data_IF_435265206904
#
_entry.id   IF_435265206904
#
_cell.length_a   1.000
_cell.length_b   1.000
_cell.length_c   1.000
_cell.angle_alpha   90.00
_cell.angle_beta   90.00
_cell.angle_gamma   90.00
#
_symmetry.space_group_name_H-M   'P 1'
#
loop_
_entity.id
_entity.type
_entity.pdbx_description
1 polymer ?
#
# COMPACT_ATOMS: atom_id res chain seq x y z
N UNK A 1 -25.21 -12.86 -76.93
CA UNK A 1 -25.21 -13.63 -75.73
C UNK A 1 -23.90 -12.94 -74.71
N UNK A 2 -24.56 -12.06 -73.44
CA UNK A 2 -23.75 -11.70 -72.41
C UNK A 2 -23.49 -11.85 -71.38
N UNK A 3 -22.64 -12.90 -70.63
CA UNK A 3 -22.25 -13.37 -69.65
C UNK A 3 -21.89 -12.42 -68.46
N UNK A 4 -22.54 -12.03 -67.44
CA UNK A 4 -22.09 -11.16 -66.44
C UNK A 4 -21.77 -11.89 -65.06
N UNK A 5 -20.29 -11.83 -64.94
CA UNK A 5 -19.50 -12.40 -64.15
C UNK A 5 -20.45 -11.40 -62.58
N UNK A 6 -20.99 -12.08 -61.61
CA UNK A 6 -21.25 -11.26 -60.23
C UNK A 6 -19.77 -11.81 -59.55
N UNK A 7 -19.29 -10.56 -58.93
CA UNK A 7 -18.23 -10.97 -58.06
C UNK A 7 -18.77 -10.72 -56.67
N UNK A 8 -18.83 -11.96 -56.13
CA UNK A 8 -19.01 -12.15 -54.74
C UNK A 8 -17.90 -11.43 -53.94
N UNK A 9 -17.91 -10.61 -53.19
CA UNK A 9 -17.06 -10.05 -52.21
C UNK A 9 -17.58 -10.94 -51.10
N UNK A 10 -16.18 -11.53 -50.36
CA UNK A 10 -16.21 -12.64 -48.86
C UNK A 10 -15.73 -11.16 -48.15
N UNK A 11 -16.63 -10.47 -47.47
CA UNK A 11 -16.09 -9.69 -46.52
C UNK A 11 -15.98 -10.74 -45.07
N UNK A 12 -14.62 -10.91 -44.72
CA UNK A 12 -13.71 -11.23 -43.89
C UNK A 12 -13.35 -10.92 -42.26
N UNK A 13 -15.30 -10.75 -41.84
CA UNK A 13 -15.27 -10.01 -40.29
C UNK A 13 -14.31 -10.49 -39.65
N UNK A 14 -12.80 -10.38 -39.61
CA UNK A 14 -12.06 -10.70 -38.07
C UNK A 14 -12.65 -10.24 -37.03
N UNK A 15 -12.36 -11.70 -35.98
CA UNK A 15 -13.08 -11.38 -34.54
C UNK A 15 -11.65 -10.03 -34.06
N UNK A 16 -12.69 -9.02 -33.64
CA UNK A 16 -12.57 -8.19 -33.04
C UNK A 16 -12.13 -8.64 -31.58
N UNK A 17 -10.55 -8.91 -31.54
CA UNK A 17 -9.85 -9.40 -29.59
C UNK A 17 -10.63 -8.26 -29.10
N UNK A 18 -10.94 -8.81 -28.04
CA UNK A 18 -11.27 -8.21 -26.79
C UNK A 18 -10.37 -7.09 -26.23
N UNK A 19 -10.13 -5.74 -26.59
CA UNK A 19 -8.77 -4.84 -25.87
C UNK A 19 -8.74 -5.08 -24.47
N UNK A 20 -8.41 -6.29 -24.03
CA UNK A 20 -8.16 -5.69 -22.45
C UNK A 20 -7.57 -4.22 -21.92
N UNK A 21 -8.52 -4.00 -21.25
CA UNK A 21 -8.36 -2.60 -20.39
C UNK A 21 -7.31 -3.13 -19.78
N UNK A 22 -6.18 -1.03 -20.41
CA UNK A 22 -5.12 -1.42 -19.25
C UNK A 22 -5.11 -1.24 -17.91
N UNK A 23 -4.45 -1.63 -16.89
CA UNK A 23 -4.63 -1.69 -16.00
C UNK A 23 -3.65 -0.51 -15.22
N UNK A 24 -4.11 0.27 -13.93
CA UNK A 24 -3.47 1.48 -13.59
C UNK A 24 -1.65 1.59 -13.39
N UNK A 25 -1.22 0.05 -13.24
CA UNK A 25 -0.11 -0.71 -12.85
C UNK A 25 0.59 -0.73 -14.37
N UNK A 26 0.12 -0.98 -15.40
CA UNK A 26 0.54 -1.44 -16.66
C UNK A 26 0.97 -0.28 -17.32
N UNK A 27 0.48 0.99 -17.31
CA UNK A 27 0.66 2.37 -17.70
C UNK A 27 1.57 3.35 -17.40
N UNK A 28 2.65 3.55 -17.66
CA UNK A 28 3.56 4.56 -16.98
C UNK A 28 3.24 5.90 -17.09
N UNK A 29 3.44 6.17 -15.23
CA UNK A 29 3.50 7.64 -15.01
C UNK A 29 2.78 8.77 -16.13
N UNK A 30 2.44 9.70 -16.19
CA UNK A 30 2.11 10.49 -17.30
C UNK A 30 3.06 11.39 -16.91
N UNK A 31 3.54 12.53 -17.88
CA UNK A 31 4.34 13.55 -18.10
C UNK A 31 4.43 14.93 -17.06
N UNK A 32 5.53 14.80 -16.54
CA UNK A 32 5.02 15.73 -15.15
C UNK A 32 5.21 14.89 -14.02
N UNK A 33 5.48 13.79 -13.60
CA UNK A 33 5.45 13.23 -12.27
C UNK A 33 6.63 13.24 -11.82
N UNK A 34 7.04 13.19 -10.71
CA UNK A 34 8.28 13.32 -10.09
C UNK A 34 9.25 11.93 -9.81
N UNK A 35 10.24 11.75 -10.10
CA UNK A 35 11.13 10.76 -9.82
C UNK A 35 11.10 10.13 -8.61
N UNK A 36 10.86 10.69 -7.71
CA UNK A 36 10.21 9.78 -6.39
C UNK A 36 8.91 9.63 -6.57
N UNK A 37 7.74 10.23 -7.25
CA UNK A 37 6.36 9.85 -7.18
C UNK A 37 6.86 8.38 -8.08
N UNK A 38 7.34 8.55 -9.48
CA UNK A 38 7.64 7.57 -10.30
C UNK A 38 7.94 5.93 -9.55
N UNK A 39 8.76 6.11 -8.27
CA UNK A 39 9.75 5.26 -7.79
C UNK A 39 8.55 4.75 -6.87
N UNK A 40 8.05 5.70 -6.10
CA UNK A 40 6.64 5.14 -4.85
C UNK A 40 6.10 4.34 -5.70
N UNK A 41 5.13 4.20 -7.20
CA UNK A 41 4.42 3.90 -7.55
C UNK A 41 4.80 2.95 -8.25
N UNK A 42 5.60 2.70 -9.03
CA UNK A 42 6.54 1.40 -9.24
C UNK A 42 6.92 0.01 -8.48
N UNK A 43 7.30 0.91 -6.83
CA UNK A 43 7.16 -0.09 -6.04
C UNK A 43 6.12 -0.77 -5.34
N UNK A 44 4.97 -0.19 -5.56
CA UNK A 44 3.89 -0.48 -5.14
C UNK A 44 3.09 -1.41 -5.73
N UNK A 45 3.55 -1.05 -7.21
CA UNK A 45 2.44 -1.86 -8.30
C UNK A 45 3.93 -2.94 -8.46
N UNK A 46 4.66 -3.12 -8.18
CA UNK A 46 5.61 -4.32 -8.33
C UNK A 46 5.05 -5.47 -7.28
N UNK A 47 4.55 -4.49 -6.37
CA UNK A 47 3.77 -5.77 -5.11
C UNK A 47 2.42 -6.14 -5.10
N UNK A 48 1.84 -5.07 -5.40
CA UNK A 48 0.51 -5.48 -6.21
C UNK A 48 0.12 -6.60 -7.20
N UNK A 49 0.91 -6.53 -8.08
CA UNK A 49 1.09 -8.04 -9.54
C UNK A 49 1.77 -9.04 -8.82
N UNK A 50 2.69 -8.63 -7.38
CA UNK A 50 3.31 -9.80 -7.21
C UNK A 50 1.81 -10.93 -5.88
N UNK A 51 0.97 -10.50 -5.50
CA UNK A 51 0.11 -10.71 -4.78
C UNK A 51 -1.05 -11.10 -5.47
N UNK A 52 -0.83 -11.19 -7.01
CA UNK A 52 -2.02 -11.33 -7.67
C UNK A 52 -3.04 -10.92 -8.22
N UNK A 53 -2.88 -9.62 -7.60
CA UNK A 53 -3.67 -8.20 -8.30
C UNK A 53 -4.98 -7.98 -8.04
N UNK A 54 -4.92 -8.28 -6.47
CA UNK A 54 -6.00 -8.04 -5.74
C UNK A 54 -6.62 -6.83 -6.02
N UNK A 55 -8.17 -6.55 -6.10
CA UNK A 55 -8.95 -5.10 -6.07
C UNK A 55 -10.10 -5.06 -5.55
N UNK A 56 -10.43 -3.73 -5.01
CA UNK A 56 -11.42 -3.75 -4.58
C UNK A 56 -12.02 -2.51 -5.41
N UNK A 57 -13.43 -2.81 -5.84
CA UNK A 57 -14.26 -1.53 -7.26
C UNK A 57 -14.76 -1.01 -6.37
N UNK A 58 -15.29 0.30 -7.49
CA UNK A 58 -16.01 1.42 -6.78
C UNK A 58 -17.25 0.98 -5.91
N UNK A 59 -17.33 0.32 -5.95
CA UNK A 59 -19.00 -0.17 -4.93
C UNK A 59 -18.49 -0.81 -4.13
N UNK A 60 -16.98 -0.60 -3.72
CA UNK A 60 -16.41 -1.07 -2.32
C UNK A 60 -16.34 -2.98 -2.28
N UNK A 61 -16.53 -3.61 -3.36
CA UNK A 61 -16.33 -5.54 -3.45
C UNK A 61 -15.35 -5.77 -3.80
N UNK A 62 -14.93 -6.68 -3.22
CA UNK A 62 -13.26 -6.94 -3.04
C UNK A 62 -13.37 -8.45 -4.18
N UNK A 63 -11.92 -8.49 -4.80
CA UNK A 63 -12.61 -9.63 -6.27
C UNK A 63 -11.08 -9.88 -6.66
N UNK A 64 -10.51 -11.05 -6.35
CA UNK A 64 -9.42 -11.74 -7.27
C UNK A 64 -8.55 -11.76 -6.41
N UNK A 65 -8.88 -12.37 -4.68
CA UNK A 65 -8.36 -12.55 -3.40
C UNK A 65 -7.99 -14.03 -3.99
N UNK A 66 -6.52 -13.93 -3.75
CA UNK A 66 -5.58 -15.34 -4.55
C UNK A 66 -5.02 -15.49 -3.39
N UNK A 67 -4.11 -15.05 -2.46
CA UNK A 67 -3.30 -15.55 -1.28
C UNK A 67 -3.47 -14.18 -0.20
N UNK A 68 -3.14 -14.77 1.04
CA UNK A 68 -3.39 -13.96 2.35
C UNK A 68 -1.64 -14.17 2.99
N UNK A 69 -1.84 -13.00 4.10
CA UNK A 69 -0.49 -13.36 4.91
C UNK A 69 0.16 -13.76 5.07
N UNK A 70 -0.72 -14.95 6.19
CA UNK A 70 -0.38 -16.34 6.92
C UNK A 70 -0.33 -17.45 5.89
N UNK A 71 0.11 -17.53 4.43
CA UNK A 71 -0.40 -18.82 3.60
C UNK A 71 1.50 -18.94 3.57
N UNK A 72 1.27 -20.80 2.55
CA UNK A 72 2.58 -20.50 2.30
C UNK A 72 2.62 -21.05 0.55
N UNK A 73 1.45 -20.21 0.44
CA UNK A 73 1.80 -19.97 -0.88
C UNK A 73 2.42 -19.21 -1.45
N UNK A 74 3.13 -19.38 -3.08
CA UNK A 74 4.08 -18.86 -3.31
C UNK A 74 3.62 -17.08 -3.79
N UNK A 75 3.97 -16.21 -3.84
CA UNK A 75 3.88 -15.21 -4.84
C UNK A 75 3.75 -15.27 -6.44
N UNK A 76 3.23 -14.73 -6.88
CA UNK A 76 3.17 -14.98 -8.95
C UNK A 76 4.32 -14.88 -9.58
N UNK A 77 6.00 -14.58 -8.67
CA UNK A 77 7.09 -14.88 -9.12
C UNK A 77 7.42 -15.89 -8.80
N UNK A 78 7.22 -16.70 -8.00
CA UNK A 78 7.49 -17.81 -7.68
C UNK A 78 8.90 -18.08 -6.49
N UNK A 79 8.79 -16.59 -6.30
CA UNK A 79 9.78 -16.43 -5.43
C UNK A 79 9.64 -16.60 -3.69
N UNK A 80 9.64 -15.78 -3.28
CA UNK A 80 8.96 -16.09 -1.36
C UNK A 80 7.53 -15.99 -1.14
N UNK A 81 7.37 -17.08 0.19
CA UNK A 81 6.41 -17.58 -0.25
C UNK A 81 5.01 -16.00 0.63
N UNK A 82 4.22 -16.07 0.83
CA UNK A 82 3.05 -14.78 1.36
C UNK A 82 3.82 -14.14 2.81
N UNK A 83 3.95 -15.11 3.62
CA UNK A 83 4.26 -14.82 4.80
C UNK A 83 5.92 -14.29 4.94
N UNK A 84 6.77 -14.88 4.51
CA UNK A 84 8.17 -14.20 4.16
C UNK A 84 8.17 -13.39 3.68
N UNK A 85 7.83 -12.76 2.61
CA UNK A 85 7.41 -11.38 2.19
C UNK A 85 6.59 -10.57 2.84
N UNK A 86 5.66 -10.77 3.55
CA UNK A 86 5.51 -10.01 4.92
C UNK A 86 6.58 -9.31 5.98
N UNK A 87 7.12 -10.74 6.28
CA UNK A 87 8.36 -10.77 7.53
C UNK A 87 9.65 -9.81 6.66
N UNK A 88 9.62 -10.07 4.93
CA UNK A 88 10.58 -8.78 4.56
C UNK A 88 10.00 -7.16 4.35
N UNK A 89 8.84 -6.81 4.88
CA UNK A 89 8.48 -5.44 4.58
C UNK A 89 8.76 -5.01 5.95
N UNK A 90 8.32 -6.17 7.05
CA UNK A 90 8.93 -5.64 8.73
C UNK A 90 10.34 -5.28 8.59
N UNK A 91 10.85 -5.61 7.93
CA UNK A 91 12.84 -6.08 8.39
C UNK A 91 12.96 -4.97 7.71
N UNK A 92 12.88 -4.56 5.95
CA UNK A 92 13.67 -4.26 5.27
C UNK A 92 13.10 -3.23 5.59
N UNK A 93 12.08 -2.24 5.82
CA UNK A 93 11.51 -0.85 6.31
C UNK A 93 12.11 -0.48 7.56
N UNK A 94 13.01 -1.60 8.38
CA UNK A 94 13.39 -1.19 9.83
C UNK A 94 12.44 -1.19 10.79
N UNK A 95 11.04 -1.28 10.81
CA UNK A 95 9.82 -1.04 11.26
C UNK A 95 9.60 -2.00 12.58
N UNK A 96 10.48 -3.54 12.04
CA UNK A 96 10.52 -4.64 13.33
C UNK A 96 11.03 -3.88 14.85
N UNK A 97 11.42 -3.51 14.36
CA UNK A 97 12.70 -2.69 15.75
C UNK A 97 12.00 -2.28 17.05
N UNK A 98 10.97 -1.39 16.95
CA UNK A 98 10.09 -0.95 17.72
C UNK A 98 8.80 -1.96 18.02
N UNK A 99 8.78 -3.04 17.28
CA UNK A 99 7.86 -4.07 17.83
C UNK A 99 9.09 -5.08 18.61
N UNK A 100 10.20 -4.92 19.17
CA UNK A 100 11.04 -6.14 19.39
C UNK A 100 10.49 -6.54 20.75
N UNK A 101 9.35 -5.92 21.33
CA UNK A 101 9.12 -6.21 22.78
C UNK A 101 7.84 -7.21 22.62
N UNK A 102 7.11 -7.25 20.95
CA UNK A 102 6.09 -8.35 21.07
C UNK A 102 6.36 -9.58 21.02
N UNK A 103 5.88 -10.48 21.46
CA UNK A 103 6.04 -11.86 20.96
C UNK A 103 6.01 -12.22 19.51
N UNK A 104 6.67 -13.07 19.17
CA UNK A 104 7.20 -13.71 17.85
C UNK A 104 8.20 -12.64 16.74
N UNK A 105 8.04 -11.31 17.33
CA UNK A 105 8.88 -10.11 16.24
C UNK A 105 9.81 -10.70 15.78
N UNK A 106 10.92 -10.96 17.01
CA UNK A 106 12.42 -11.62 16.72
C UNK A 106 12.73 -12.55 15.73
N UNK A 107 11.46 -13.32 15.86
CA UNK A 107 11.44 -14.48 15.17
C UNK A 107 11.49 -14.49 13.63
N UNK A 108 10.90 -12.81 13.05
CA UNK A 108 10.58 -12.12 12.20
C UNK A 108 11.95 -11.39 11.63
N UNK A 109 13.00 -11.27 12.24
CA UNK A 109 14.17 -10.76 12.04
C UNK A 109 15.22 -11.38 11.69
N UNK A 110 14.89 -12.78 11.65
CA UNK A 110 15.69 -14.10 11.18
C UNK A 110 15.09 -14.54 10.05
N UNK A 111 16.17 -15.00 9.01
CA UNK A 111 15.56 -15.59 7.57
C UNK A 111 14.94 -16.97 7.93
N UNK A 112 13.90 -17.27 7.27
CA UNK A 112 13.65 -18.69 8.05
C UNK A 112 14.15 -19.37 8.29
N UNK A 113 14.35 -20.39 8.75
CA UNK A 113 15.54 -20.97 9.31
C UNK A 113 15.18 -22.69 10.10
N UNK A 114 14.03 -22.50 11.25
CA UNK A 114 13.78 -23.73 11.73
C UNK A 114 11.63 -23.58 11.83
N UNK A 115 11.25 -25.04 11.83
CA UNK A 115 9.90 -24.66 11.97
C UNK A 115 9.35 -23.89 13.13
N UNK A 116 10.40 -23.83 14.57
CA UNK A 116 9.53 -22.80 15.80
C UNK A 116 9.55 -21.18 15.45
N UNK A 117 11.12 -20.97 14.98
CA UNK A 117 10.92 -19.99 14.67
C UNK A 117 10.12 -19.52 13.71
N UNK A 118 9.40 -19.84 12.47
CA UNK A 118 8.71 -19.65 11.50
C UNK A 118 7.11 -19.23 11.86
N UNK A 119 6.62 -20.46 12.85
CA UNK A 119 5.29 -20.37 13.71
C UNK A 119 5.51 -19.29 14.26
N UNK A 120 6.48 -18.79 14.97
CA UNK A 120 6.47 -17.81 16.11
C UNK A 120 6.53 -16.49 14.97
N UNK A 121 7.15 -16.67 14.23
CA UNK A 121 6.91 -15.61 13.06
C UNK A 121 5.49 -15.18 12.31
N UNK A 122 5.67 -16.36 11.94
CA UNK A 122 3.73 -16.54 11.38
C UNK A 122 2.71 -15.95 12.20
N UNK A 123 2.74 -16.42 13.47
CA UNK A 123 1.99 -15.76 14.83
C UNK A 123 1.51 -14.63 14.61
N UNK A 124 3.17 -13.86 15.03
CA UNK A 124 3.39 -12.02 14.81
C UNK A 124 2.77 -11.32 13.92
N UNK A 125 2.80 -12.01 12.69
CA UNK A 125 2.40 -11.35 11.25
C UNK A 125 0.41 -11.39 11.38
N UNK A 126 0.33 -12.49 12.07
CA UNK A 126 -1.32 -12.74 12.04
C UNK A 126 -2.01 -11.50 12.96
N UNK A 127 -1.42 -11.13 14.20
CA UNK A 127 -1.62 -10.38 15.24
C UNK A 127 -1.49 -9.24 15.37
N UNK A 128 -0.56 -9.03 14.09
CA UNK A 128 -0.13 -7.56 14.30
C UNK A 128 -0.06 -6.78 12.91
N UNK A 129 -0.83 -5.78 12.31
CA UNK A 129 -1.88 -4.88 10.93
C UNK A 129 -0.01 -4.60 10.68
N UNK A 130 0.59 -5.28 9.60
CA UNK A 130 1.73 -5.17 8.96
C UNK A 130 1.00 -3.68 7.74
N UNK A 131 0.28 -2.91 7.53
CA UNK A 131 0.13 -2.26 6.68
C UNK A 131 1.07 -0.91 6.58
N UNK A 132 1.34 -0.31 7.54
CA UNK A 132 2.52 0.71 8.45
C UNK A 132 3.60 0.04 7.53
N UNK A 133 4.28 -1.07 7.82
CA UNK A 133 5.56 -1.22 7.41
C UNK A 133 5.58 -1.42 6.16
N UNK A 134 4.32 -2.11 5.39
CA UNK A 134 4.10 -2.19 3.81
C UNK A 134 5.13 -0.68 3.41
N UNK A 135 4.02 0.07 3.66
CA UNK A 135 3.89 1.64 3.29
C UNK A 135 5.59 2.52 3.56
N UNK A 136 6.08 1.99 4.95
CA UNK A 136 7.70 1.92 5.03
C UNK A 136 8.56 1.40 4.31
N UNK A 137 8.29 0.31 3.58
CA UNK A 137 8.98 -0.57 3.22
C UNK A 137 8.83 -0.04 1.62
N UNK A 138 7.71 0.55 0.75
CA UNK A 138 7.48 0.99 -0.43
C UNK A 138 8.30 2.29 -0.31
N UNK A 139 8.13 3.30 0.58
CA UNK A 139 9.08 4.16 0.99
C UNK A 139 10.68 4.14 0.90
N UNK A 140 10.92 2.93 1.31
CA UNK A 140 12.25 2.93 1.88
C UNK A 140 12.74 2.50 0.21
N UNK A 141 12.12 1.07 -0.55
CA UNK A 141 12.40 1.17 -1.81
C UNK A 141 12.32 2.01 -2.79
N UNK A 142 11.26 2.96 -2.71
CA UNK A 142 11.81 4.42 -3.40
C UNK A 142 12.63 5.24 -3.71
N UNK A 143 13.48 5.02 -2.11
CA UNK A 143 14.22 6.27 -1.54
C UNK A 143 14.04 7.58 -0.93
N UNK A 144 12.38 7.45 -0.37
CA UNK A 144 11.87 8.47 -0.54
C UNK A 144 12.77 9.32 0.77
N UNK A 145 13.28 10.97 0.71
CA UNK A 145 14.26 11.26 1.67
C UNK A 145 13.22 11.85 2.88
N UNK A 146 13.95 11.71 3.66
CA UNK A 146 13.40 12.09 5.05
C UNK A 146 12.07 11.76 5.50
N UNK A 147 11.57 10.45 4.69
CA UNK A 147 10.33 9.48 5.01
C UNK A 147 10.05 9.40 6.51
N UNK A 148 9.39 9.79 7.82
CA UNK A 148 9.60 8.81 9.19
C UNK A 148 8.84 7.67 8.75
N UNK A 149 9.64 6.37 8.79
CA UNK A 149 9.18 4.62 9.23
C UNK A 149 8.85 4.58 10.17
N UNK A 150 7.55 4.31 9.90
CA UNK A 150 7.14 3.74 11.24
C UNK A 150 6.20 2.45 11.27
N UNK A 151 5.91 1.09 12.57
CA UNK A 151 4.79 0.92 12.42
C UNK A 151 3.56 1.08 12.03
N UNK A 152 3.44 2.35 12.59
CA UNK A 152 2.14 3.03 12.65
C UNK A 152 1.63 4.23 11.58
N UNK A 153 0.14 4.51 11.05
CA UNK A 153 -0.11 5.20 9.78
C UNK A 153 0.01 6.60 11.01
N UNK A 154 -0.46 6.79 11.33
CA UNK A 154 -0.89 7.89 12.53
C UNK A 154 0.39 8.91 12.49
N UNK A 155 1.48 8.20 12.43
CA UNK A 155 2.83 9.06 12.47
C UNK A 155 2.77 9.66 11.09
N UNK A 156 2.57 9.17 9.90
CA UNK A 156 2.69 9.64 9.15
C UNK A 156 1.97 10.94 8.82
N UNK A 157 0.63 10.76 9.30
CA UNK A 157 -0.28 11.60 9.36
C UNK A 157 0.47 12.89 10.16
N UNK A 158 0.52 12.70 11.36
CA UNK A 158 1.56 13.61 12.55
C UNK A 158 2.73 14.31 11.53
N UNK A 159 3.65 13.83 10.78
CA UNK A 159 4.69 14.10 10.60
C UNK A 159 4.03 14.96 8.84
N UNK A 160 3.29 14.75 8.38
CA UNK A 160 2.79 15.49 7.21
C UNK A 160 2.40 16.68 7.43
N UNK A 161 1.63 16.57 8.89
CA UNK A 161 0.73 17.73 9.76
C UNK A 161 1.99 18.82 10.20
N UNK A 162 3.02 18.40 10.40
CA UNK A 162 4.05 19.16 11.45
C UNK A 162 5.10 19.47 10.67
N UNK A 163 5.11 18.87 9.20
CA UNK A 163 6.24 19.22 8.18
C UNK A 163 5.22 19.95 7.02
N UNK A 164 4.81 21.12 7.09
CA UNK A 164 3.76 21.62 6.17
C UNK A 164 5.11 23.23 5.69
N UNK A 165 6.19 23.28 6.29
CA UNK A 165 7.35 24.36 5.46
C UNK A 165 8.23 23.75 5.80
N UNK A 166 8.92 22.68 6.13
CA UNK A 166 10.60 22.46 6.79
C UNK A 166 11.18 21.10 5.76
N UNK A 167 10.59 20.85 4.74
CA UNK A 167 11.29 19.85 3.80
C UNK A 167 11.03 18.69 3.77
N UNK A 168 10.39 18.40 4.68
CA UNK A 168 9.55 16.90 5.14
C UNK A 168 8.75 16.23 3.44
N UNK A 169 8.82 14.98 2.86
CA UNK A 169 8.55 14.40 2.22
C UNK A 169 6.62 14.89 1.38
N UNK A 170 6.24 14.98 2.88
CA UNK A 170 4.92 14.85 2.88
C UNK A 170 4.29 16.21 3.46
N UNK A 171 3.04 16.83 3.25
CA UNK A 171 2.27 17.88 3.51
C UNK A 171 0.83 16.97 3.59
N UNK A 172 0.28 17.26 4.76
CA UNK A 172 -1.25 17.33 4.70
C UNK A 172 -1.98 18.11 4.26
N UNK A 173 -3.33 17.59 3.60
CA UNK A 173 -4.25 18.26 2.81
C UNK A 173 -5.83 17.78 3.10
N UNK A 174 -7.08 18.28 2.98
CA UNK A 174 -7.82 18.07 2.67
C UNK A 174 -8.57 16.97 1.56
N UNK A 175 -9.08 15.68 2.01
CA UNK A 175 -8.98 14.78 0.58
C UNK A 175 -10.13 15.34 -0.28
N UNK A 176 -11.37 16.69 0.46
CA UNK A 176 -12.48 16.80 0.08
C UNK A 176 -11.93 17.86 -1.18
N UNK A 177 -11.54 18.60 -0.84
CA UNK A 177 -10.64 20.01 -1.33
C UNK A 177 -9.88 19.65 -2.24
N UNK A 178 -8.23 18.90 -2.08
CA UNK A 178 -7.42 18.81 -2.92
C UNK A 178 -7.47 17.15 -3.79
N UNK A 179 -6.50 17.69 -5.05
CA UNK A 179 -6.85 16.33 -5.53
C UNK A 179 -5.65 15.19 -5.54
N UNK A 180 -5.56 14.27 -5.51
CA UNK A 180 -4.56 13.73 -5.21
C UNK A 180 -3.83 13.30 -7.11
N UNK A 181 -2.69 12.78 -6.85
CA UNK A 181 -1.54 12.75 -7.33
C UNK A 181 -0.77 11.27 -7.09
N UNK A 182 -0.34 10.93 -8.02
CA UNK A 182 0.68 9.45 -8.28
C UNK A 182 1.87 9.69 -7.16
N UNK A 183 1.70 8.81 -6.08
CA UNK A 183 2.79 8.95 -5.08
C UNK A 183 1.89 9.83 -3.70
N UNK A 184 1.13 10.66 -3.54
CA UNK A 184 0.48 10.54 -2.27
C UNK A 184 0.24 9.70 -1.65
N UNK A 185 -0.37 9.85 -0.74
CA UNK A 185 -1.46 8.87 0.31
C UNK A 185 -2.42 9.36 0.83
N UNK A 186 -3.58 8.43 0.22
CA UNK A 186 -5.36 8.37 1.06
C UNK A 186 -5.08 7.52 2.08
N UNK A 187 -5.69 8.54 3.63
CA UNK A 187 -5.74 8.17 4.78
C UNK A 187 -7.11 7.98 5.18
N UNK A 188 -7.32 6.80 5.94
CA UNK A 188 -9.06 6.79 7.01
C UNK A 188 -8.38 6.58 8.54
N UNK A 189 -9.47 6.82 9.45
CA UNK A 189 -9.36 6.82 10.39
C UNK A 189 -10.33 5.74 10.92
N UNK A 190 -9.22 4.76 12.25
CA UNK A 190 -10.21 3.59 12.43
C UNK A 190 -10.74 3.25 14.16
N UNK A 191 -11.66 2.44 14.45
CA UNK A 191 -11.66 2.35 16.00
C UNK A 191 -12.09 3.60 16.43
N UNK A 192 -13.11 4.35 16.14
CA UNK A 192 -13.72 5.35 16.50
C UNK A 192 -15.50 5.74 16.61
N UNK A 193 -16.21 5.56 17.61
CA UNK A 193 -17.65 5.77 18.15
C UNK A 193 -17.62 6.70 16.58
N UNK A 194 -17.57 7.75 16.28
CA UNK A 194 -17.97 8.96 15.46
C UNK A 194 -16.66 8.87 14.07
N UNK A 195 -17.30 9.64 13.02
CA UNK A 195 -16.67 10.24 12.13
C UNK A 195 -15.88 11.36 12.25
N UNK A 196 -14.71 11.66 11.97
CA UNK A 196 -14.15 12.65 12.33
C UNK A 196 -14.09 13.42 11.08
N UNK A 197 -13.92 12.62 9.58
CA UNK A 197 -13.45 13.57 8.87
C UNK A 197 -12.17 14.32 8.66
N UNK A 198 -11.77 15.47 7.58
CA UNK A 198 -10.25 15.82 7.87
C UNK A 198 -10.42 17.02 8.94
N UNK A 199 -11.79 17.71 9.10
CA UNK A 199 -12.01 19.20 10.35
C UNK A 199 -11.65 18.44 11.61
N UNK A 200 -12.16 17.36 11.65
CA UNK A 200 -12.01 16.75 13.42
C UNK A 200 -10.56 15.92 13.40
N UNK A 201 -9.80 15.61 12.14
CA UNK A 201 -8.69 15.53 12.50
C UNK A 201 -7.78 16.13 12.50
N UNK A 202 -7.33 17.55 12.06
CA UNK A 202 -7.11 18.88 12.37
C UNK A 202 -6.89 19.22 14.06
N UNK A 203 -8.32 19.21 14.33
CA UNK A 203 -8.30 19.49 15.74
C UNK A 203 -7.63 18.87 16.20
N UNK A 204 -7.69 17.63 16.64
CA UNK A 204 -7.22 16.59 17.33
C UNK A 204 -5.85 16.60 17.58
N UNK A 205 -4.53 16.53 16.14
CA UNK A 205 -3.87 16.80 15.74
C UNK A 205 -3.21 18.34 16.35
N UNK A 206 -3.74 19.20 16.54
CA UNK A 206 -3.44 20.90 16.71
C UNK A 206 -3.76 20.70 18.86
N UNK A 207 -4.23 19.45 19.35
CA UNK A 207 -4.93 19.36 20.79
C UNK A 207 -3.68 18.65 21.19
N UNK A 208 -3.11 17.53 20.16
CA UNK A 208 -1.89 16.55 20.83
C UNK A 208 -2.22 15.90 21.14
N UNK A 209 -3.76 15.06 20.45
CA UNK A 209 -4.78 13.44 21.17
C UNK A 209 -4.92 12.46 19.99
N UNK A 210 -3.98 12.07 19.13
CA UNK A 210 -3.71 11.25 18.12
C UNK A 210 -3.12 10.22 18.75
N UNK A 211 -2.42 10.13 20.05
CA UNK A 211 -1.40 9.64 20.42
C UNK A 211 -1.42 7.99 19.75
N UNK A 212 -2.61 7.23 20.35
CA UNK A 212 -3.16 6.02 20.23
C UNK A 212 -4.16 5.29 18.65
N UNK A 213 -4.40 6.51 17.90
CA UNK A 213 -5.35 6.61 16.74
C UNK A 213 -4.80 5.48 16.16
N UNK A 214 -5.98 4.53 15.71
CA UNK A 214 -5.61 3.52 14.54
C UNK A 214 -6.14 4.69 13.31
N UNK A 215 -5.25 4.14 12.25
CA UNK A 215 -5.47 4.78 10.92
C UNK A 215 -5.09 4.18 10.09
N UNK A 216 -5.50 4.08 8.57
CA UNK A 216 -4.58 3.07 7.52
C UNK A 216 -4.93 4.38 6.26
N UNK A 217 -3.60 3.88 5.52
CA UNK A 217 -2.80 4.68 4.41
C UNK A 217 -2.83 4.05 3.71
N UNK A 218 -3.07 4.32 1.95
CA UNK A 218 -3.07 3.72 0.63
C UNK A 218 -2.06 4.51 -0.01
N UNK A 219 -1.49 4.38 -1.14
CA UNK A 219 -0.90 5.16 -2.10
C UNK A 219 -1.73 4.82 -3.11
N UNK A 220 -1.14 6.21 -3.70
CA UNK A 220 -2.20 6.94 -4.99
C UNK A 220 -0.57 6.13 -5.89
N UNK A 221 -1.33 5.51 -7.00
CA UNK A 221 -0.46 4.86 -7.87
C UNK A 221 -1.14 5.53 -9.57
N UNK A 222 -2.21 5.74 -9.40
CA UNK A 222 -3.13 6.65 -10.50
C UNK A 222 -3.92 7.20 -9.97
N UNK A 223 -4.86 8.66 -10.87
CA UNK A 223 -5.88 9.37 -11.57
C UNK A 223 -6.13 9.34 -12.32
N UNK A 224 -7.28 9.11 -12.73
CA UNK A 224 -8.30 9.77 -13.48
C UNK A 224 -7.87 8.99 -15.02
N UNK A 225 -6.94 8.03 -15.49
CA UNK A 225 -6.32 7.01 -16.20
C UNK A 225 -7.51 7.39 -17.58
N UNK A 226 -7.09 7.94 -18.53
CA UNK A 226 -8.13 8.20 -20.12
C UNK A 226 -9.18 8.81 -19.81
N UNK A 227 -9.32 9.73 -18.73
CA UNK A 227 -10.60 10.48 -18.25
C UNK A 227 -11.50 9.52 -17.66
N UNK A 228 -11.16 8.15 -17.13
CA UNK A 228 -12.16 7.15 -16.24
C UNK A 228 -12.64 7.87 -15.02
N UNK A 229 -12.14 8.78 -14.39
CA UNK A 229 -12.47 9.44 -13.70
C UNK A 229 -12.38 8.49 -12.50
N UNK A 230 -11.36 7.64 -12.24
CA UNK A 230 -10.92 6.66 -10.70
C UNK A 230 -9.73 7.15 -9.98
N UNK A 231 -9.86 6.93 -8.82
CA UNK A 231 -8.28 7.14 -8.22
C UNK A 231 -7.82 5.72 -7.77
N UNK A 232 -6.97 5.38 -8.29
CA UNK A 232 -6.02 3.86 -7.78
C UNK A 232 -5.06 3.89 -6.90
N UNK A 233 -5.48 3.16 -5.70
CA UNK A 233 -4.83 3.05 -5.10
C UNK A 233 -4.05 1.86 -4.15
N UNK A 234 -2.98 1.55 -3.58
CA UNK A 234 -2.62 0.43 -3.36
C UNK A 234 -2.11 0.58 -2.07
N UNK A 235 -2.61 -0.35 -0.95
CA UNK A 235 -3.01 -0.84 0.41
C UNK A 235 -2.06 -1.49 0.82
N UNK A 236 -1.33 -2.10 1.80
CA UNK A 236 -1.19 -3.85 2.42
C UNK A 236 -1.64 -3.60 3.80
N UNK A 237 -1.75 -5.19 3.64
CA UNK A 237 -2.86 -5.58 5.15
C UNK A 237 -4.55 -5.11 4.60
N UNK A 238 -4.73 -5.07 3.59
CA UNK A 238 -6.07 -5.07 3.19
C UNK A 238 -6.94 -6.42 2.65
N UNK A 239 -7.69 -6.55 3.82
CA UNK A 239 -8.11 -7.99 3.65
C UNK A 239 -6.56 -9.60 3.61
N UNK A 240 -6.34 -8.85 4.43
CA UNK A 240 -4.66 -9.65 4.71
C UNK A 240 -3.70 -9.09 3.20
N UNK A 241 -3.61 -9.25 2.16
CA UNK A 241 -3.21 -8.82 0.86
C UNK A 241 -2.98 -7.52 0.55
N UNK A 242 -1.87 -7.31 -0.65
CA UNK A 242 -1.93 -6.03 -0.95
C UNK A 242 -2.67 -5.58 -2.10
N UNK A 243 -3.45 -5.02 -1.83
CA UNK A 243 -4.75 -4.89 -3.07
C UNK A 243 -5.00 -3.45 -3.54
N UNK A 244 -5.40 -3.38 -4.64
CA UNK A 244 -5.70 -1.99 -5.32
C UNK A 244 -7.61 -1.43 -5.08
N UNK A 245 -7.69 -0.41 -4.57
CA UNK A 245 -8.69 0.19 -4.26
C UNK A 245 -9.27 1.29 -5.36
N UNK A 246 -10.15 0.99 -5.81
CA UNK A 246 -10.77 2.14 -6.38
C UNK A 246 -11.64 2.97 -5.87
N UNK A 247 -11.45 4.42 -6.02
CA UNK A 247 -12.69 5.04 -5.74
C UNK A 247 -13.03 6.09 -6.70
N UNK A 248 -14.43 7.45 -6.94
CA UNK A 248 -14.61 8.46 -7.43
C UNK A 248 -14.01 9.36 -7.82
N UNK A 249 -13.36 10.01 -8.53
CA UNK A 249 -13.51 11.26 -9.02
C UNK A 249 -14.72 11.98 -9.23
N UNK A 250 -14.63 13.70 -8.98
CA UNK A 250 -15.78 14.58 -9.11
C UNK A 250 -15.00 14.81 -10.91
N UNK A 251 -15.90 15.67 -11.42
CA UNK A 251 -15.56 16.56 -12.63
C UNK A 251 -14.63 17.22 -12.57
N UNK A 252 -13.80 17.47 -11.13
CA UNK A 252 -13.13 18.50 -11.42
C UNK A 252 -11.78 17.99 -10.63
N UNK A 253 -12.02 16.17 -10.65
CA UNK A 253 -10.63 15.94 -10.01
C UNK A 253 -10.44 15.34 -8.48
N UNK A 254 -10.85 16.10 -7.78
CA UNK A 254 -11.55 15.58 -6.39
C UNK A 254 -12.02 14.03 -6.50
N UNK A 255 -11.90 13.89 -5.19
CA UNK A 255 -12.26 12.63 -4.59
C UNK A 255 -13.99 12.61 -4.25
N UNK A 256 -14.85 12.14 -4.51
CA UNK A 256 -16.14 11.54 -4.21
C UNK A 256 -15.72 10.80 -2.98
N UNK A 257 -15.60 11.05 -1.65
CA UNK A 257 -15.53 10.52 -0.74
C UNK A 257 -16.59 9.82 -0.51
N UNK A 258 -16.71 8.40 -0.36
CA UNK A 258 -17.68 7.67 0.36
C UNK A 258 -18.17 8.31 1.60
N UNK A 259 -19.59 8.09 1.74
CA UNK A 259 -20.21 8.22 3.04
C UNK A 259 -19.83 7.40 4.26
N UNK A 260 -18.81 7.07 5.35
CA UNK A 260 -18.44 6.60 6.10
C UNK A 260 -19.73 6.16 7.00
N UNK A 261 -19.98 5.00 7.49
CA UNK A 261 -21.10 4.01 7.94
C UNK A 261 -20.45 4.84 9.51
N UNK A 262 -21.60 4.83 10.01
CA UNK A 262 -21.42 4.97 11.88
C UNK A 262 -20.73 4.31 12.44
N UNK A 263 -21.22 2.73 12.20
CA UNK A 263 -19.89 1.50 11.95
C UNK A 263 -18.96 1.10 11.70
N UNK A 264 -18.54 2.11 10.76
CA UNK A 264 -17.05 1.65 10.00
C UNK A 264 -15.88 1.94 10.65
N UNK A 265 -16.13 1.88 12.19
CA UNK A 265 -15.10 2.27 13.15
C UNK A 265 -13.88 1.14 13.05
N UNK A 266 -14.65 -0.42 12.61
CA UNK A 266 -13.87 -2.04 12.26
C UNK A 266 -14.25 -2.37 11.42
N UNK A 267 -13.40 -3.03 10.47
CA UNK A 267 -13.42 -3.83 9.47
C UNK A 267 -14.17 -5.24 9.74
N UNK A 268 -14.00 -5.59 11.08
CA UNK A 268 -14.81 -6.48 11.46
C UNK A 268 -16.26 -6.34 11.47
N UNK A 269 -16.32 -4.99 12.18
CA UNK A 269 -18.16 -4.56 11.93
C UNK A 269 -18.54 -4.24 10.67
N UNK A 270 -17.91 -4.21 9.50
CA UNK A 270 -18.12 -4.44 8.19
C UNK A 270 -18.79 -5.94 8.08
N UNK A 271 -18.10 -6.82 8.42
CA UNK A 271 -18.27 -8.17 8.04
C UNK A 271 -19.22 -9.03 8.64
N UNK A 272 -19.52 -7.89 10.03
CA UNK A 272 -20.77 -8.82 10.89
C UNK A 272 -21.95 -7.71 10.63
N UNK A 273 -22.16 -6.55 10.16
CA UNK A 273 -23.43 -6.12 9.13
C UNK A 273 -23.71 -6.47 7.75
N UNK A 274 -22.67 -7.24 7.15
CA UNK A 274 -22.79 -7.06 5.79
C UNK A 274 -23.26 -8.75 5.33
N UNK A 275 -24.52 -8.30 4.89
CA UNK A 275 -25.57 -9.60 4.73
C UNK A 275 -25.91 -9.33 3.73
N UNK A 276 -27.26 -10.01 2.53
CA UNK A 276 -27.91 -10.29 1.44
C UNK A 276 -29.39 -9.16 1.72
N UNK A 277 -29.64 -8.82 3.18
CA UNK A 277 -30.34 -7.73 3.33
C UNK A 277 -29.78 -6.82 3.79
N UNK A 278 -28.56 -6.01 3.50
CA UNK A 278 -28.13 -4.86 4.14
C UNK A 278 -26.39 -4.57 3.32
N UNK A 279 -26.79 -4.99 1.87
CA UNK A 279 -25.30 -4.97 0.82
C UNK A 279 -24.66 -3.85 1.07
N UNK A 280 -25.15 -2.66 1.22
CA UNK A 280 -24.23 -1.14 1.53
C UNK A 280 -23.46 -1.22 2.73
N UNK A 281 -23.62 -2.39 3.37
CA UNK A 281 -23.00 -2.61 4.38
C UNK A 281 -21.90 -2.84 4.29
N UNK A 282 -21.85 -3.94 2.80
CA UNK A 282 -20.67 -4.39 2.52
C UNK A 282 -19.91 -3.69 1.40
N UNK A 283 -19.83 -2.55 1.99
CA UNK A 283 -18.85 -1.46 0.91
C UNK A 283 -18.06 -1.56 1.46
N UNK A 284 -16.71 -1.98 1.01
CA UNK A 284 -15.45 -1.89 1.72
C UNK A 284 -14.58 0.21 1.62
N UNK A 285 -15.14 0.48 0.51
CA UNK A 285 -14.83 2.13 0.48
C UNK A 285 -15.20 3.35 0.99
N UNK A 286 -16.54 2.42 2.29
CA UNK A 286 -17.12 3.34 3.17
C UNK A 286 -16.15 3.53 4.66
N UNK A 287 -15.26 4.38 4.77
CA UNK A 287 -14.03 4.65 5.27
C UNK A 287 -14.15 6.44 6.06
N UNK A 288 -13.67 6.43 7.14
CA UNK A 288 -13.65 7.84 7.52
C UNK A 288 -12.36 8.08 6.74
N UNK A 289 -12.12 8.85 5.85
CA UNK A 289 -11.37 9.03 4.85
C UNK A 289 -11.03 10.70 5.67
N UNK A 290 -10.00 11.09 5.94
CA UNK A 290 -9.93 11.95 6.56
C UNK A 290 -8.55 12.73 6.48
N UNK A 291 -7.70 12.25 5.41
CA UNK A 291 -6.33 12.65 5.64
C UNK A 291 -5.60 12.76 4.08
N UNK A 292 -5.48 13.53 3.16
CA UNK A 292 -3.99 13.34 2.13
C UNK A 292 -2.86 13.56 2.12
N UNK A 293 -1.89 12.65 1.98
CA UNK A 293 -0.46 12.88 2.45
C UNK A 293 -0.67 13.68 1.05
N UNK A 294 0.21 14.67 0.57
CA UNK A 294 0.50 15.36 -0.36
C UNK A 294 2.25 15.24 -0.64
N UNK A 295 2.51 14.48 -1.48
CA UNK A 295 3.79 14.06 -1.60
C UNK A 295 4.69 15.51 -2.35
N UNK A 296 5.60 15.96 -1.24
CA UNK A 296 6.36 17.23 -1.76
C UNK A 296 8.03 16.88 -2.31
N UNK A 297 8.34 15.52 -2.06
CA UNK A 297 9.77 15.48 -2.74
C UNK A 297 9.69 14.71 -4.03
N UNK A 298 10.66 15.97 -4.37
CA UNK A 298 10.72 15.61 -6.32
C UNK A 298 12.07 14.94 -6.89
N UNK A 299 13.07 14.88 -6.01
CA UNK A 299 14.23 14.04 -6.52
C UNK A 299 14.48 12.92 -5.23
N UNK A 300 14.68 11.57 -5.41
CA UNK A 300 14.98 10.21 -4.70
C UNK A 300 16.38 11.20 -3.70
N UNK A 301 16.37 10.35 -2.36
CA UNK A 301 17.72 10.66 -1.92
C UNK A 301 18.92 9.76 -2.90
N UNK A 302 20.02 10.71 -2.29
CA UNK A 302 21.26 10.24 -2.97
C UNK A 302 21.41 8.58 -2.66
N UNK A 303 21.57 7.93 -3.66
CA UNK A 303 22.27 6.48 -3.01
C UNK A 303 22.82 6.29 -2.39
N UNK A 304 23.06 5.87 -1.02
CA UNK A 304 24.08 6.22 0.00
C UNK A 304 25.10 4.87 -1.07
N UNK A 305 26.57 5.52 -1.68
CA UNK A 305 27.54 4.18 -1.61
C UNK A 305 27.85 3.97 -0.47
N UNK A 306 27.68 2.48 -0.10
CA UNK A 306 28.11 2.25 0.72
C UNK A 306 29.55 1.81 0.43
N UNK A 307 30.37 3.02 0.57
CA UNK A 307 32.09 2.09 -0.01
C UNK A 307 33.01 2.19 1.32
N UNK A 308 32.32 2.26 2.45
CA UNK A 308 32.59 1.74 3.31
C UNK A 308 33.10 -0.12 3.58
N UNK A 309 34.70 0.18 3.49
CA UNK A 309 35.28 -1.05 3.70
C UNK A 309 34.73 -1.70 4.50
N UNK A 310 34.32 -3.27 4.28
CA UNK A 310 33.85 -4.09 5.25
C UNK A 310 35.12 -4.10 5.91
N UNK A 311 34.75 -3.79 7.33
CA UNK A 311 35.69 -4.31 8.41
C UNK A 311 36.48 -5.94 7.95
N UNK A 312 37.76 -5.67 8.53
CA UNK A 312 38.68 -6.85 8.28
C UNK A 312 37.63 -7.86 9.17
N UNK A 313 37.95 -9.67 8.67
CA UNK A 313 37.66 -10.73 9.22
C UNK A 313 37.94 -10.44 10.80
N UNK A 314 36.93 -11.10 11.85
CA UNK A 314 37.95 -11.38 13.45
C UNK A 314 39.03 -12.01 13.06
N UNK A 315 40.36 -11.43 13.47
CA UNK A 315 41.22 -12.69 13.58
C UNK A 315 41.23 -13.87 13.97
N UNK A 316 41.95 -14.58 13.35
CA UNK A 316 41.34 -16.42 13.71
C UNK A 316 42.10 -16.64 14.84
N UNK A 317 41.74 -17.07 15.50
CA UNK A 317 42.39 -17.76 17.15
C UNK A 317 43.52 -18.29 16.66
N UNK A 318 44.62 -17.42 17.39
CA UNK A 318 45.86 -18.02 17.49
C UNK A 318 45.92 -19.76 18.11
N UNK A 319 46.64 -20.36 16.94
CA UNK A 319 46.50 -21.95 18.00
C UNK A 319 47.28 -21.81 19.46
N UNK A 320 46.64 -22.47 20.17
CA UNK A 320 47.17 -22.53 21.83
C UNK A 320 47.95 -24.22 21.17
N UNK A 321 49.83 -24.18 21.56
CA UNK A 321 50.57 -24.50 21.74
C UNK A 321 50.25 -25.91 22.52
N UNK A 322 50.38 -27.07 22.02
CA UNK A 322 49.94 -28.21 23.19
C UNK A 322 51.38 -28.50 23.29
N UNK A 323 51.51 -28.20 24.56
CA UNK A 323 52.50 -29.05 25.35
C UNK A 323 52.45 -30.48 25.90
N UNK A 324 53.31 -31.06 24.97
CA UNK A 324 53.94 -32.43 25.55
C UNK A 324 54.00 -32.90 26.52
#
# INVERSE_FOLDING_TARGET
VAYRYLLCGMTLLLPALPAMAAEACDIPPRYGVSEVAKAVVAAACGEHRLWYRPFIDRDGRIASLGVTEAENEHLADNGLIAWQRVAGYWRESATLGPMGAIAGASSCAQPAGSRYTDSDCRAFLIDNPWSAAFISWVMTRAAVPGFTRSPRHIDYIRAAYQGGSNGMPYRLADPASEKPAPGDMLCFLRDRSSTLNYSGLIQALGSGRTGNWKSHCEIVVSANMGGDRTLYLIGGNVANSVVMRKLMLDRTGVIELPKANAASASTSLIEQNCSPGHEEECNLNRQDWAALLKLTATNPAPAFNSTAPLPPPPDEPIPVPVTH
#
